data_IF_465566936431
#
_entry.id   IF_465566936431
#
_cell.length_a   1.000
_cell.length_b   1.000
_cell.length_c   1.000
_cell.angle_alpha   90.00
_cell.angle_beta   90.00
_cell.angle_gamma   90.00
#
_symmetry.space_group_name_H-M   'P 1'
#
loop_
_entity.id
_entity.type
_entity.pdbx_description
1 polymer ?
#
# COMPACT_ATOMS: atom_id res chain seq x y z
N UNK A 1 4.92 -2.27 0.24
CA UNK A 1 4.95 -1.35 -0.41
C UNK A 1 5.81 -0.41 0.46
N UNK A 2 6.17 -0.46 1.03
CA UNK A 2 7.70 0.51 1.30
C UNK A 2 8.62 0.87 0.26
N UNK A 3 9.66 -0.19 -0.13
CA UNK A 3 10.27 -0.33 -1.34
C UNK A 3 9.83 -0.05 -2.23
N UNK A 4 8.58 -0.81 -2.21
CA UNK A 4 8.05 -0.33 -3.87
C UNK A 4 7.55 1.15 -3.84
N UNK A 5 7.26 2.07 -3.21
CA UNK A 5 6.98 3.67 -2.96
C UNK A 5 8.56 3.87 -3.77
N UNK A 6 9.77 3.31 -3.70
CA UNK A 6 11.12 4.03 -4.10
C UNK A 6 10.88 3.72 -5.68
N UNK A 7 10.72 2.17 -5.51
CA UNK A 7 10.89 1.49 -6.99
C UNK A 7 9.94 2.08 -7.93
N UNK A 8 9.24 2.00 -7.78
CA UNK A 8 7.93 3.22 -8.88
C UNK A 8 8.52 4.52 -9.45
N UNK A 9 9.58 4.69 -8.33
CA UNK A 9 9.82 6.23 -8.68
C UNK A 9 9.15 7.48 -8.47
N UNK A 10 8.22 6.98 -7.72
CA UNK A 10 7.03 7.68 -6.96
C UNK A 10 7.79 8.96 -6.02
N UNK A 11 8.84 7.95 -4.94
CA UNK A 11 9.94 8.30 -4.53
C UNK A 11 11.17 8.62 -4.75
N UNK A 12 11.91 9.60 -4.50
CA UNK A 12 13.06 9.76 -4.73
C UNK A 12 14.09 9.29 -3.08
N UNK A 13 15.27 8.56 -3.89
CA UNK A 13 15.50 7.82 -2.18
C UNK A 13 17.14 9.04 -1.52
N UNK A 14 17.28 9.18 -0.86
CA UNK A 14 18.39 9.69 -0.62
C UNK A 14 18.42 11.27 -1.05
N UNK A 15 17.33 12.55 -0.66
CA UNK A 15 16.93 13.57 -0.89
C UNK A 15 16.76 14.34 -0.07
N UNK A 16 16.97 15.67 0.07
CA UNK A 16 16.45 16.69 1.00
C UNK A 16 14.64 17.14 0.65
N UNK A 17 14.29 16.94 -0.75
CA UNK A 17 13.33 17.64 -0.88
C UNK A 17 11.81 16.68 -0.05
N UNK A 18 11.07 17.75 0.22
CA UNK A 18 9.95 17.00 0.60
C UNK A 18 8.85 16.52 -0.39
N UNK A 19 9.17 15.34 0.05
CA UNK A 19 7.55 14.16 -0.91
C UNK A 19 6.65 13.83 -0.06
N UNK A 20 5.06 14.26 -0.67
CA UNK A 20 4.11 14.12 0.26
C UNK A 20 3.23 12.24 0.15
N UNK A 21 3.37 11.92 1.32
CA UNK A 21 2.77 10.27 1.32
C UNK A 21 1.34 10.42 1.67
N UNK A 22 0.48 9.74 0.66
CA UNK A 22 -1.12 9.34 1.42
C UNK A 22 -0.93 8.18 1.93
N UNK A 23 -1.57 7.62 3.09
CA UNK A 23 -1.98 6.60 3.28
C UNK A 23 -2.93 6.05 3.57
N UNK A 24 -4.05 5.05 3.15
CA UNK A 24 -5.70 4.34 3.82
C UNK A 24 -5.59 3.36 3.98
N UNK A 25 -5.35 3.62 5.03
CA UNK A 25 -5.71 2.23 6.38
C UNK A 25 -4.14 2.51 7.43
N UNK A 26 -4.29 2.81 8.37
CA UNK A 26 -3.25 2.60 9.46
C UNK A 26 -2.68 1.58 9.52
N UNK A 27 -3.73 0.56 10.00
CA UNK A 27 -3.37 -0.80 10.70
C UNK A 27 -2.45 -0.89 12.22
N UNK A 28 -1.64 -1.58 12.32
CA UNK A 28 -0.77 -0.88 13.33
C UNK A 28 0.14 0.04 13.30
N UNK A 29 -0.05 0.71 12.23
CA UNK A 29 0.89 2.28 12.07
C UNK A 29 2.21 1.94 11.34
N UNK A 30 3.09 0.60 11.39
CA UNK A 30 4.26 0.17 11.23
C UNK A 30 4.78 0.82 9.25
N UNK A 31 3.70 0.89 8.58
CA UNK A 31 4.22 1.88 7.05
C UNK A 31 4.50 3.37 7.29
N UNK A 32 3.75 3.75 7.98
CA UNK A 32 3.57 5.26 8.41
C UNK A 32 5.28 5.59 9.33
N UNK A 33 5.16 4.90 10.32
CA UNK A 33 6.28 4.64 11.25
C UNK A 33 7.94 4.62 10.43
N UNK A 34 7.84 3.61 9.34
CA UNK A 34 9.30 3.46 8.27
C UNK A 34 9.57 4.68 7.62
N UNK A 35 8.11 5.00 7.30
CA UNK A 35 8.67 6.53 6.25
C UNK A 35 9.10 7.71 7.10
N UNK A 36 8.15 7.95 8.15
CA UNK A 36 8.77 9.31 9.88
C UNK A 36 10.33 8.82 9.96
N UNK A 37 11.04 7.83 10.07
CA UNK A 37 12.26 7.51 10.75
C UNK A 37 13.40 6.94 9.58
N UNK A 38 12.96 6.85 8.37
CA UNK A 38 13.81 7.40 7.34
C UNK A 38 14.26 8.71 7.52
N UNK A 39 16.18 8.18 7.70
CA UNK A 39 17.25 8.87 7.65
C UNK A 39 17.70 9.70 6.35
N UNK A 40 17.68 10.85 6.43
CA UNK A 40 18.30 11.46 5.15
C UNK A 40 16.82 11.58 3.81
N UNK A 41 16.33 12.18 4.46
CA UNK A 41 14.63 11.69 4.00
C UNK A 41 13.42 12.66 4.37
N UNK A 42 12.80 13.48 3.79
CA UNK A 42 11.93 14.29 4.22
C UNK A 42 10.54 13.93 3.28
N UNK A 43 10.09 13.04 4.47
CA UNK A 43 8.61 12.25 3.98
C UNK A 43 7.65 12.98 4.54
N UNK A 44 6.29 13.85 4.22
CA UNK A 44 5.39 13.75 5.04
C UNK A 44 3.98 13.19 4.87
N UNK A 45 4.00 12.27 5.60
CA UNK A 45 3.07 11.19 5.78
C UNK A 45 1.53 11.65 6.62
N UNK A 46 0.20 10.89 5.46
CA UNK A 46 -0.58 11.59 5.98
C UNK A 46 -1.82 10.09 6.13
N UNK A 47 -1.23 9.64 7.01
CA UNK A 47 -3.16 8.67 7.33
C UNK A 47 -4.26 9.09 7.49
N UNK A 48 -4.92 7.96 6.88
CA UNK A 48 -6.59 7.98 6.92
C UNK A 48 -7.00 6.88 7.32
N UNK A 49 -7.49 6.47 8.33
CA UNK A 49 -8.13 5.20 8.96
C UNK A 49 -9.61 5.77 9.47
N UNK A 50 -10.61 4.85 9.50
CA UNK A 50 -12.18 4.96 9.42
C UNK A 50 -12.18 4.74 11.22
N UNK A 51 -11.55 4.07 12.09
CA UNK A 51 -11.30 3.94 13.33
C UNK A 51 -10.74 4.26 14.11
N UNK A 52 -10.79 5.23 14.70
CA UNK A 52 -10.10 5.69 16.08
C UNK A 52 -9.61 4.93 17.11
N UNK A 53 -9.92 3.53 17.02
CA UNK A 53 -9.44 2.61 17.80
C UNK A 53 -7.79 2.26 17.23
N UNK A 54 -8.04 2.28 16.03
CA UNK A 54 -6.66 1.96 15.56
C UNK A 54 -5.29 2.52 15.37
N UNK A 55 -5.49 4.08 15.54
CA UNK A 55 -5.46 5.10 16.02
C UNK A 55 -4.48 5.04 17.57
N UNK A 56 -5.10 4.80 18.63
CA UNK A 56 -5.12 4.19 19.56
C UNK A 56 -4.17 2.74 19.89
N UNK A 57 -4.30 2.12 18.90
CA UNK A 57 -3.36 0.71 19.36
C UNK A 57 -2.12 0.97 18.28
N UNK A 58 -2.19 1.48 17.42
CA UNK A 58 -0.80 2.19 16.48
C UNK A 58 0.18 3.35 18.00
N UNK A 59 -0.43 4.11 18.45
CA UNK A 59 -0.14 5.08 19.42
C UNK A 59 0.64 4.28 20.50
N UNK A 60 -0.04 3.35 21.48
CA UNK A 60 -0.07 2.47 22.65
C UNK A 60 0.84 1.36 22.48
N UNK A 61 1.35 0.81 21.12
CA UNK A 61 1.94 -0.27 20.69
C UNK A 61 2.48 -0.65 20.10
N UNK A 62 2.66 0.42 19.06
CA UNK A 62 3.70 0.24 17.69
C UNK A 62 4.36 1.31 17.66
N UNK A 63 4.49 2.42 18.48
CA UNK A 63 5.12 3.76 18.38
C UNK A 63 4.98 4.85 17.70
N UNK A 64 3.20 4.35 17.60
CA UNK A 64 2.92 5.76 16.16
C UNK A 64 3.07 7.00 16.76
N UNK A 65 3.84 8.26 16.27
CA UNK A 65 3.41 9.54 17.04
C UNK A 65 3.51 10.60 15.75
N UNK A 66 2.34 11.61 15.75
CA UNK A 66 1.78 12.18 15.00
C UNK A 66 3.17 13.59 15.07
N UNK A 67 3.73 14.09 13.85
CA UNK A 67 4.62 15.35 13.67
C UNK A 67 4.00 16.35 12.66
N UNK A 68 4.96 17.52 12.99
CA UNK A 68 4.74 18.17 11.42
C UNK A 68 4.86 17.42 10.03
N UNK A 69 5.40 16.73 9.81
CA UNK A 69 5.17 15.50 8.81
C UNK A 69 4.80 14.44 9.04
N UNK A 70 3.93 14.27 9.99
CA UNK A 70 3.31 13.27 9.95
C UNK A 70 1.62 12.83 11.04
N UNK A 71 0.75 13.08 10.33
CA UNK A 71 -0.65 12.87 10.47
C UNK A 71 -1.50 11.85 10.77
N UNK A 72 -2.50 11.50 11.31
CA UNK A 72 -3.18 10.03 11.47
C UNK A 72 -4.54 11.61 11.64
N UNK A 73 -5.50 11.26 10.44
CA UNK A 73 -6.91 11.66 10.35
C UNK A 73 -7.51 10.33 10.15
N UNK A 74 -8.68 11.10 11.61
CA UNK A 74 -9.89 9.99 11.47
C UNK A 74 -10.91 10.32 10.42
N UNK A 75 -11.33 9.79 9.40
CA UNK A 75 -11.79 9.90 8.45
C UNK A 75 -11.69 8.76 7.23
N UNK A 76 -13.41 8.72 6.57
CA UNK A 76 -13.57 7.30 5.70
C UNK A 76 -12.52 7.95 4.48
N UNK A 77 -11.55 7.21 4.11
CA UNK A 77 -10.77 6.94 2.64
C UNK A 77 -11.64 7.54 1.71
N UNK A 78 -12.60 6.99 1.33
CA UNK A 78 -13.18 7.36 0.23
C UNK A 78 -13.56 8.94 0.04
N UNK A 79 -14.27 9.02 1.16
CA UNK A 79 -14.73 11.01 1.58
C UNK A 79 -13.15 11.52 1.49
N UNK A 80 -12.02 11.24 1.66
CA UNK A 80 -10.97 12.06 2.09
C UNK A 80 -10.11 12.17 0.78
N UNK A 81 -10.53 11.20 -0.46
CA UNK A 81 -10.14 11.03 -1.50
C UNK A 81 -10.65 12.00 -2.38
N UNK A 82 -12.03 12.24 -2.58
CA UNK A 82 -12.68 12.83 -2.51
C UNK A 82 -12.67 14.53 -2.44
N UNK A 83 -12.54 14.97 -1.01
CA UNK A 83 -11.81 15.80 -0.87
C UNK A 83 -10.97 16.59 -1.10
N UNK A 84 -9.88 15.59 -1.29
CA UNK A 84 -8.32 16.41 -1.34
C UNK A 84 -8.41 16.45 -3.25
N UNK A 85 -9.36 15.79 -3.78
CA UNK A 85 -9.04 16.04 -5.23
C UNK A 85 -9.75 17.48 -5.44
N UNK A 86 -10.66 17.67 -4.09
CA UNK A 86 -11.87 19.00 -4.83
C UNK A 86 -10.46 20.48 -3.84
N UNK A 87 -9.81 20.05 -3.14
CA UNK A 87 -8.72 20.94 -2.45
C UNK A 87 -7.54 20.85 -3.22
N UNK A 88 -7.50 20.07 -4.05
CA UNK A 88 -6.37 19.81 -5.75
C UNK A 88 -5.21 19.81 -4.67
N UNK A 89 -5.17 18.68 -4.06
CA UNK A 89 -3.94 18.15 -3.18
C UNK A 89 -2.84 17.36 -4.09
N UNK A 90 -1.94 16.68 -3.95
CA UNK A 90 -1.06 15.97 -4.60
C UNK A 90 -0.27 15.11 -3.65
N UNK A 91 -0.07 13.74 -4.23
CA UNK A 91 0.95 13.10 -3.81
C UNK A 91 1.48 12.62 -4.04
N UNK A 92 3.50 12.23 -4.22
CA UNK A 92 4.10 11.54 -4.61
C UNK A 92 3.89 9.90 -4.74
N UNK A 93 3.29 9.41 -3.78
CA UNK A 93 2.47 8.01 -2.98
C UNK A 93 1.47 8.35 -2.57
N UNK A 94 0.07 7.38 -3.09
CA UNK A 94 -0.89 6.94 -2.35
C UNK A 94 -0.90 5.47 -2.36
N UNK A 95 -0.66 4.96 -0.82
CA UNK A 95 -1.12 3.88 -0.81
C UNK A 95 -2.55 3.03 0.02
N UNK A 96 -3.17 2.01 -0.80
CA UNK A 96 -4.40 1.82 0.02
C UNK A 96 -3.88 -0.24 0.67
N UNK A 97 -4.27 0.40 1.78
CA UNK A 97 -3.54 -1.11 2.52
C UNK A 97 -5.00 -1.04 3.18
N UNK A 98 -6.38 -1.56 2.76
CA UNK A 98 -7.35 -1.52 3.57
C UNK A 98 -8.06 -2.66 3.08
N UNK A 99 -8.83 -3.28 3.71
CA UNK A 99 -9.68 -4.54 3.59
C UNK A 99 -10.60 -4.90 4.38
N UNK A 100 -11.35 -5.66 4.29
CA UNK A 100 -12.63 -6.08 4.56
C UNK A 100 -12.23 -7.08 5.89
N UNK A 101 -13.26 -6.87 6.95
CA UNK A 101 -12.99 -7.59 7.88
C UNK A 101 -13.37 -9.08 7.94
N UNK A 102 -14.42 -9.18 6.67
CA UNK A 102 -15.20 -10.31 6.56
C UNK A 102 -14.78 -11.09 5.13
N UNK A 103 -14.84 -12.54 5.08
CA UNK A 103 -14.47 -13.32 4.01
C UNK A 103 -15.64 -12.94 2.51
N UNK A 104 -14.13 -12.08 2.04
CA UNK A 104 -14.72 -12.16 0.58
C UNK A 104 -13.94 -12.47 -0.52
N UNK A 105 -14.37 -12.79 -1.77
CA UNK A 105 -12.99 -13.08 -2.54
C UNK A 105 -12.03 -12.26 -3.19
N UNK A 106 -12.21 -11.20 -3.08
CA UNK A 106 -11.05 -9.88 -2.63
C UNK A 106 -11.39 -9.23 -1.80
N UNK A 107 -10.90 -9.34 -0.75
CA UNK A 107 -10.25 -8.99 0.76
C UNK A 107 -9.93 -7.50 0.70
N UNK A 108 -8.86 -7.37 -0.48
CA UNK A 108 -8.22 -6.12 -0.66
C UNK A 108 -8.13 -5.73 -1.81
N UNK A 109 -7.95 -4.46 -2.43
CA UNK A 109 -8.81 -3.44 -1.63
C UNK A 109 -10.45 -3.97 -1.43
N UNK A 110 -11.05 -3.20 -0.73
CA UNK A 110 -12.36 -2.92 -1.02
C UNK A 110 -13.27 -2.47 -1.93
N UNK A 111 -14.58 -2.75 -2.17
CA UNK A 111 -14.68 -2.51 -3.53
C UNK A 111 -15.36 -1.07 -3.66
N UNK A 112 -15.55 -0.09 -2.91
CA UNK A 112 -15.06 1.24 -3.15
C UNK A 112 -13.93 1.72 -4.16
N UNK A 113 -12.88 1.16 -3.60
CA UNK A 113 -11.49 1.50 -4.37
C UNK A 113 -11.44 0.83 -5.29
N UNK A 114 -12.40 -0.16 -6.27
CA UNK A 114 -12.16 -0.14 -7.71
C UNK A 114 -13.24 0.09 -8.35
N UNK A 115 -14.17 1.25 -7.57
CA UNK A 115 -14.60 2.27 -8.58
C UNK A 115 -13.90 3.26 -9.29
N UNK A 116 -14.52 3.72 -10.83
CA UNK A 116 -14.22 4.43 -11.31
C UNK A 116 -13.84 5.57 -11.36
N UNK A 117 -14.82 6.16 -10.42
CA UNK A 117 -14.59 7.91 -9.85
C UNK A 117 -14.01 7.81 -8.92
N UNK A 118 -13.86 6.91 -7.94
CA UNK A 118 -12.92 7.08 -6.65
C UNK A 118 -11.25 6.91 -7.63
N UNK A 119 -11.15 6.09 -8.44
CA UNK A 119 -9.73 5.82 -9.00
C UNK A 119 -9.56 7.11 -9.75
N UNK A 120 -10.68 7.19 -10.25
CA UNK A 120 -10.25 9.11 -11.02
C UNK A 120 -10.00 9.80 -10.01
N UNK A 121 -10.58 10.13 -9.40
CA UNK A 121 -9.93 11.27 -8.38
C UNK A 121 -8.77 10.63 -7.49
N UNK A 122 -7.98 9.39 -6.77
CA UNK A 122 -7.05 8.83 -6.73
C UNK A 122 -5.76 9.57 -8.02
N UNK A 123 -6.66 9.75 -8.90
CA UNK A 123 -5.45 10.04 -10.39
C UNK A 123 -5.46 11.67 -10.13
N UNK A 124 -6.01 12.40 -10.13
CA UNK A 124 -6.23 13.76 -9.39
C UNK A 124 -5.40 13.96 -8.80
N UNK A 125 -5.30 13.21 -7.46
CA UNK A 125 -4.37 13.29 -6.14
C UNK A 125 -3.14 12.85 -6.32
N UNK A 126 -2.54 12.02 -7.42
CA UNK A 126 -1.43 11.68 -7.73
C UNK A 126 -0.49 12.76 -8.44
N UNK A 127 0.71 12.81 -8.24
CA UNK A 127 1.73 13.76 -8.83
C UNK A 127 1.88 13.50 -10.31
N UNK A 128 2.67 14.35 -10.99
CA UNK A 128 2.82 13.61 -12.23
C UNK A 128 3.80 12.57 -12.48
N UNK A 129 4.53 12.19 -11.27
CA UNK A 129 5.49 10.88 -11.11
C UNK A 129 5.56 10.10 -10.17
N UNK A 130 4.23 10.24 -9.34
CA UNK A 130 3.91 9.90 -8.59
C UNK A 130 2.98 8.40 -8.63
N UNK A 131 3.12 7.92 -7.57
CA UNK A 131 2.38 6.25 -8.30
C UNK A 131 1.84 5.87 -7.08
N UNK A 132 0.27 5.19 -7.77
CA UNK A 132 -0.43 4.16 -6.08
C UNK A 132 0.02 3.46 -6.21
N UNK A 133 -0.10 2.77 -4.89
CA UNK A 133 0.29 1.57 -4.61
C UNK A 133 -0.64 0.77 -4.27
N UNK A 134 -1.43 -0.48 -4.23
CA UNK A 134 -2.57 -1.05 -3.87
C UNK A 134 -2.43 -2.47 -3.63
N UNK A 135 -2.66 -2.94 -2.10
CA UNK A 135 -2.61 -4.25 -1.73
C UNK A 135 -3.89 -4.94 -2.24
N UNK A 136 -3.37 -6.26 -2.54
CA UNK A 136 -4.47 -6.60 -3.25
C UNK A 136 -4.22 -8.47 -2.67
N UNK A 137 -5.25 -8.07 -1.81
CA UNK A 137 -5.04 -9.91 -0.60
C UNK A 137 -6.69 -10.27 -1.29
N UNK A 138 -6.26 -12.17 -2.02
CA UNK A 138 -7.78 -12.37 -2.16
C UNK A 138 -8.06 -13.46 -0.71
N UNK A 139 -9.31 -14.57 -0.82
CA UNK A 139 -9.96 -15.25 -0.22
C UNK A 139 -10.48 -16.43 -1.34
N UNK A 140 -10.33 -18.32 -0.97
CA UNK A 140 -11.10 -18.46 -1.14
C UNK A 140 -12.36 -19.14 -0.46
N UNK A 141 -13.61 -18.69 -1.70
CA UNK A 141 -15.00 -19.24 -1.49
C UNK A 141 -14.61 -20.60 -0.68
N UNK A 142 -14.63 -21.00 0.28
CA UNK A 142 -15.42 -22.43 1.07
C UNK A 142 -16.47 -22.44 0.71
N UNK A 143 -16.96 -23.72 0.23
CA UNK A 143 -18.34 -24.02 -0.06
C UNK A 143 -18.89 -24.36 1.50
N UNK A 144 -19.76 -23.60 2.03
CA UNK A 144 -20.54 -24.79 3.19
C UNK A 144 -20.13 -25.06 4.02
N UNK A 145 -19.05 -24.13 5.05
CA UNK A 145 -19.41 -24.02 6.24
C UNK A 145 -19.36 -23.14 7.52
N UNK A 146 -20.64 -23.01 8.05
CA UNK A 146 -21.05 -21.67 8.88
C UNK A 146 -19.63 -21.30 9.97
N UNK A 147 -19.15 -20.75 9.56
CA UNK A 147 -18.34 -20.08 10.69
C UNK A 147 -18.46 -18.75 10.89
N UNK A 148 -17.80 -18.34 11.90
CA UNK A 148 -18.56 -17.25 12.63
C UNK A 148 -17.92 -15.61 11.83
N UNK A 149 -18.59 -14.60 11.89
CA UNK A 149 -18.37 -13.19 12.10
C UNK A 149 -16.93 -13.35 13.10
N UNK A 150 -16.00 -12.99 12.73
CA UNK A 150 -14.54 -12.31 12.94
C UNK A 150 -15.15 -11.08 14.07
N UNK A 151 -15.71 -11.41 15.04
CA UNK A 151 -15.58 -10.25 16.41
C UNK A 151 -14.30 -10.31 17.38
N UNK A 152 -13.37 -9.77 17.04
CA UNK A 152 -12.49 -9.26 18.35
C UNK A 152 -10.87 -9.93 17.77
N UNK A 153 -10.84 -10.11 15.93
CA UNK A 153 -9.40 -10.59 15.27
C UNK A 153 -8.70 -9.24 15.06
N UNK A 154 -7.24 -8.75 15.41
CA UNK A 154 -6.66 -8.33 15.38
C UNK A 154 -5.65 -8.70 13.97
N UNK A 155 -6.27 -8.69 12.60
CA UNK A 155 -5.18 -8.90 11.98
C UNK A 155 -3.82 -8.37 11.56
N UNK A 156 -3.06 -8.33 12.18
CA UNK A 156 -1.40 -7.87 11.99
C UNK A 156 -1.15 -9.13 10.42
N UNK A 157 -1.00 -8.72 9.51
CA UNK A 157 -1.26 -9.12 7.75
C UNK A 157 -0.05 -10.54 8.04
N UNK A 158 -0.96 -11.74 8.37
CA UNK A 158 -0.24 -12.99 8.28
C UNK A 158 -1.31 -13.48 7.32
N UNK A 159 -0.75 -13.94 5.86
CA UNK A 159 -1.50 -14.47 5.18
C UNK A 159 -0.72 -15.37 4.71
N UNK A 160 -2.60 -16.69 4.70
CA UNK A 160 -2.22 -17.69 4.03
C UNK A 160 -3.82 -18.68 3.74
N UNK A 161 -3.37 -19.00 2.24
CA UNK A 161 -3.97 -20.22 1.28
C UNK A 161 -4.19 -20.22 0.25
N UNK A 162 -3.93 -21.10 -0.67
CA UNK A 162 -4.18 -21.05 -1.84
C UNK A 162 -5.62 -21.70 -2.90
N UNK A 163 -5.34 -20.50 -3.94
CA UNK A 163 -5.55 -20.60 -5.22
C UNK A 163 -7.50 -20.22 -5.33
N UNK A 164 -7.45 -19.53 -6.04
CA UNK A 164 -8.02 -19.14 -7.54
C UNK A 164 -7.38 -17.25 -8.26
N UNK A 165 -7.32 -17.58 -9.39
CA UNK A 165 -6.39 -16.05 -9.89
C UNK A 165 -8.00 -14.78 -10.41
N UNK A 166 -8.81 -15.08 -10.28
CA UNK A 166 -9.46 -14.54 -11.07
C UNK A 166 -9.75 -13.15 -10.49
N UNK A 167 -10.44 -12.99 -9.07
CA UNK A 167 -10.41 -11.65 -8.66
C UNK A 167 -9.71 -10.27 -8.90
N UNK A 168 -8.31 -10.44 -8.38
CA UNK A 168 -7.29 -9.41 -8.55
C UNK A 168 -6.55 -9.45 -9.61
N UNK A 169 -6.79 -9.84 -10.93
CA UNK A 169 -6.92 -9.82 -12.01
C UNK A 169 -7.66 -9.12 -13.14
N UNK A 170 -8.90 -8.38 -11.92
CA UNK A 170 -10.00 -7.32 -12.73
C UNK A 170 -9.66 -6.55 -12.10
N UNK A 171 -8.88 -6.10 -11.26
CA UNK A 171 -8.59 -4.90 -10.49
C UNK A 171 -7.71 -4.14 -11.42
N UNK A 172 -6.23 -4.71 -12.11
CA UNK A 172 -5.71 -3.84 -12.86
C UNK A 172 -6.66 -3.21 -14.21
N UNK A 173 -7.41 -4.00 -14.84
CA UNK A 173 -7.83 -3.18 -15.91
C UNK A 173 -8.27 -1.50 -15.75
N UNK A 174 -9.58 -2.05 -14.21
CA UNK A 174 -10.15 -0.40 -14.07
C UNK A 174 -9.04 -0.01 -13.92
N UNK A 175 -8.25 -0.11 -13.37
CA UNK A 175 -7.26 1.07 -12.60
C UNK A 175 -5.77 1.56 -13.96
N UNK A 176 -6.00 0.84 -15.01
CA UNK A 176 -5.57 1.16 -16.20
C UNK A 176 -6.50 1.85 -17.41
N UNK A 177 -7.38 2.20 -16.89
CA UNK A 177 -8.36 3.19 -18.09
C UNK A 177 -7.82 4.53 -17.40
N UNK A 178 -7.42 4.94 -15.76
CA UNK A 178 -6.96 5.96 -15.43
C UNK A 178 -5.40 6.66 -15.45
N UNK A 179 -4.71 5.57 -15.29
CA UNK A 179 -3.08 5.61 -15.62
C UNK A 179 -2.58 4.51 -16.43
N UNK A 180 -1.22 5.35 -16.78
CA UNK A 180 -0.82 5.31 -18.26
C UNK A 180 0.47 4.20 -17.85
N UNK A 181 0.76 3.72 -16.96
CA UNK A 181 0.96 2.51 -16.55
C UNK A 181 0.68 1.72 -15.44
N UNK A 182 0.39 0.53 -15.78
CA UNK A 182 -0.16 -0.51 -14.21
C UNK A 182 0.48 -1.43 -14.47
N UNK A 183 0.70 -2.32 -12.98
CA UNK A 183 1.30 -3.45 -13.14
C UNK A 183 1.60 -4.52 -11.93
N UNK A 184 1.35 -5.31 -11.79
CA UNK A 184 1.61 -6.10 -10.88
C UNK A 184 3.07 -6.89 -10.23
N UNK A 185 3.28 -6.47 -8.94
CA UNK A 185 4.14 -7.19 -8.52
C UNK A 185 3.96 -8.82 -7.74
N UNK A 186 4.61 -8.94 -7.81
CA UNK A 186 4.06 -10.52 -6.82
C UNK A 186 5.31 -11.37 -5.97
N UNK A 187 4.73 -11.07 -4.76
CA UNK A 187 5.45 -11.15 -3.74
C UNK A 187 5.73 -12.88 -3.51
N UNK A 188 4.38 -13.30 -2.96
CA UNK A 188 3.73 -15.20 -3.09
C UNK A 188 3.00 -15.07 -4.17
N UNK A 189 2.65 -16.27 -3.90
CA UNK A 189 1.68 -17.25 -4.94
C UNK A 189 0.02 -16.11 -4.72
N UNK A 190 -0.19 -15.82 -3.78
CA UNK A 190 -1.46 -14.99 -3.35
C UNK A 190 -1.43 -13.45 -2.32
N UNK A 191 -0.04 -13.09 -2.27
CA UNK A 191 0.11 -11.78 -1.92
C UNK A 191 0.54 -10.63 -3.57
N UNK A 192 -0.23 -10.04 -4.15
CA UNK A 192 0.17 -9.04 -5.40
C UNK A 192 -0.30 -7.72 -5.03
N UNK A 193 0.92 -6.96 -5.48
CA UNK A 193 0.18 -5.49 -5.17
C UNK A 193 0.45 -4.60 -6.63
N UNK A 194 -0.38 -3.82 -6.93
CA UNK A 194 -0.69 -3.16 -8.08
C UNK A 194 0.06 -2.20 -7.94
N UNK A 195 0.84 -1.39 -9.00
CA UNK A 195 1.41 -0.55 -8.73
C UNK A 195 1.03 0.18 -10.02
N UNK A 196 0.15 1.47 -9.65
CA UNK A 196 -0.02 2.48 -10.61
C UNK A 196 0.27 3.80 -10.95
N UNK A 197 0.97 4.08 -11.87
CA UNK A 197 1.87 5.18 -12.29
C UNK A 197 1.36 6.40 -13.20
N UNK A 198 1.29 7.49 -12.44
CA UNK A 198 1.06 8.80 -13.82
C UNK A 198 2.08 9.11 -14.97
N UNK A 199 2.54 8.21 -14.53
CA UNK A 199 4.13 8.14 -15.56
C UNK A 199 4.11 7.16 -16.57
N UNK A 200 4.02 7.44 -17.77
CA UNK A 200 4.01 6.75 -19.26
C UNK A 200 5.16 5.75 -19.00
N UNK A 201 5.43 4.65 -19.69
CA UNK A 201 6.41 3.33 -19.86
C UNK A 201 7.02 3.01 -17.88
N UNK A 202 6.14 3.47 -17.07
CA UNK A 202 7.04 2.57 -15.83
C UNK A 202 6.63 1.47 -15.15
N UNK A 203 7.11 0.67 -16.26
CA UNK A 203 6.52 -1.12 -15.22
C UNK A 203 7.87 -1.36 -15.17
N UNK A 204 7.82 -2.32 -14.15
CA UNK A 204 8.91 -2.67 -13.45
C UNK A 204 9.71 -3.27 -14.75
N UNK A 205 9.21 -4.73 -15.39
CA UNK A 205 10.01 -5.54 -15.87
C UNK A 205 10.66 -4.88 -17.51
N UNK A 206 9.78 -3.75 -17.49
CA UNK A 206 10.08 -3.25 -19.30
C UNK A 206 11.34 -2.27 -18.87
N UNK A 207 11.47 -1.77 -17.45
CA UNK A 207 12.46 -0.60 -16.88
C UNK A 207 13.51 -0.74 -16.61
N UNK A 208 15.00 -1.24 -17.41
CA UNK A 208 15.89 -1.67 -16.28
C UNK A 208 16.89 -0.88 -15.66
N UNK A 209 16.20 0.37 -15.32
CA UNK A 209 16.67 1.27 -14.56
C UNK A 209 15.67 1.18 -13.22
N UNK A 210 14.41 1.48 -13.25
CA UNK A 210 13.90 0.54 -12.23
C UNK A 210 14.21 -0.71 -11.31
N UNK A 211 14.64 -1.11 -12.21
CA UNK A 211 15.20 -2.92 -11.52
C UNK A 211 16.81 -2.48 -10.72
N UNK A 212 17.62 -1.40 -11.65
CA UNK A 212 18.71 -1.11 -10.85
C UNK A 212 18.02 -0.07 -9.39
N UNK A 213 17.14 0.55 -9.65
CA UNK A 213 16.98 1.76 -8.71
C UNK A 213 16.44 0.45 -7.46
N UNK A 214 15.61 -0.79 -7.73
CA UNK A 214 14.79 -1.67 -6.91
C UNK A 214 16.25 -2.23 -6.13
N UNK A 215 16.76 -3.05 -6.92
CA UNK A 215 18.45 -3.35 -5.99
C UNK A 215 19.01 -2.51 -5.26
N UNK A 216 18.91 -1.28 -5.45
CA UNK A 216 19.72 -0.35 -4.71
C UNK A 216 19.31 0.38 -3.50
N UNK A 217 17.81 0.28 -3.59
CA UNK A 217 16.67 0.46 -2.55
C UNK A 217 16.77 -0.59 -1.63
N UNK A 218 16.73 -1.89 -2.13
CA UNK A 218 16.46 -3.22 -1.24
C UNK A 218 17.76 -3.02 -0.36
N UNK A 219 19.11 -3.41 -1.18
CA UNK A 219 20.38 -2.67 -0.28
C UNK A 219 20.24 -1.77 1.00
N UNK A 220 20.03 -0.46 -0.04
CA UNK A 220 19.82 0.49 1.10
C UNK A 220 18.76 0.20 2.28
N UNK A 221 18.11 -0.28 2.13
CA UNK A 221 17.17 -0.47 3.61
C UNK A 221 16.90 -1.66 4.27
N UNK A 222 17.89 -2.66 3.57
CA UNK A 222 18.31 -4.26 4.41
C UNK A 222 16.89 -4.67 4.33
N UNK A 223 15.92 -4.82 3.67
CA UNK A 223 14.80 -5.20 3.23
C UNK A 223 14.96 -6.75 2.68
N UNK A 224 15.86 -7.07 2.35
CA UNK A 224 16.53 -8.63 1.66
C UNK A 224 15.56 -9.26 0.84
N UNK A 225 14.81 -8.52 -0.48
CA UNK A 225 13.72 -8.85 -1.00
C UNK A 225 13.91 -9.77 -1.77
N UNK A 226 15.48 -10.20 -2.24
CA UNK A 226 15.86 -10.63 -3.20
C UNK A 226 16.76 -12.77 -2.47
N UNK A 227 16.44 -12.26 -1.47
CA UNK A 227 17.08 -13.48 -0.68
C UNK A 227 16.14 -14.55 -0.38
N UNK A 228 16.19 -15.76 -1.35
CA UNK A 228 15.49 -17.01 -1.48
C UNK A 228 15.06 -18.13 -0.28
N UNK A 229 16.66 -18.00 0.60
CA UNK A 229 16.83 -18.89 1.62
C UNK A 229 17.70 -17.99 3.25
N UNK A 230 16.60 -17.51 3.48
CA UNK A 230 17.35 -16.89 5.37
C UNK A 230 16.75 -17.59 6.02
N UNK A 231 15.05 -17.77 6.06
CA UNK A 231 14.40 -18.08 7.19
C UNK A 231 14.73 -19.37 7.72
N UNK A 232 15.94 -20.18 7.39
CA UNK A 232 15.98 -21.69 7.75
C UNK A 232 16.32 -22.02 8.96
N UNK A 233 17.08 -20.59 9.84
CA UNK A 233 18.41 -20.98 10.75
C UNK A 233 17.88 -19.83 11.34
N UNK A 234 16.61 -19.05 12.29
CA UNK A 234 16.03 -18.90 13.56
C UNK A 234 17.09 -19.87 14.65
N UNK A 235 17.70 -18.82 15.19
CA UNK A 235 18.20 -19.78 16.25
C UNK A 235 17.29 -20.15 17.26
N UNK A 236 16.19 -20.64 17.41
CA UNK A 236 15.61 -20.79 18.78
C UNK A 236 16.31 -20.78 20.14
N UNK A 237 16.94 -19.85 20.62
CA UNK A 237 17.51 -19.88 21.89
C UNK A 237 16.37 -19.63 23.20
#
# INVERSE_FOLDING_TARGET
>A
MIAGAFMSGGLMFNTKLKQDILIIGLGGGVINNYFTQMKNQTLNVTVVDIDPVMQKIAEKWFGCEESPLHRVIIDDGVRYIHDAARRGEKYDIIIVDLCYNIRLPLLCPIYEFVEDDLIASMRAITANTGTVIVDIITMKKHRDEADKSFKGTVIVNIVTMKKKRNEADKVLPVYARHFPSCYFIVHSDNDKMLFCSAKENNAYYNNRNLHKRFVAVDKALGFQLFLKEQCANYPLE
#
